data_IF_832699450306
#
_entry.id   IF_832699450306
#
_cell.length_a   1.000
_cell.length_b   1.000
_cell.length_c   1.000
_cell.angle_alpha   90.00
_cell.angle_beta   90.00
_cell.angle_gamma   90.00
#
_symmetry.space_group_name_H-M   'P 1'
#
loop_
_entity.id
_entity.type
_entity.pdbx_description
1 polymer ?
#
# COMPACT_ATOMS: atom_id res chain seq x y z
N UNK A 1 10.71 -3.98 -11.19
CA UNK A 1 10.68 -3.99 -9.81
C UNK A 1 9.09 -3.88 -9.73
N UNK A 2 7.87 -4.74 -9.08
CA UNK A 2 6.79 -3.90 -9.45
C UNK A 2 5.77 -4.32 -8.14
N UNK A 3 5.25 -3.30 -7.09
CA UNK A 3 4.41 -3.70 -5.90
C UNK A 3 3.61 -4.21 -5.41
N UNK A 4 3.00 -5.21 -6.92
CA UNK A 4 1.90 -6.52 -6.73
C UNK A 4 3.05 -6.99 -6.01
N UNK A 5 4.52 -7.27 -6.21
CA UNK A 5 4.77 -8.42 -5.25
C UNK A 5 4.98 -8.69 -3.45
N UNK A 6 4.41 -7.19 -3.42
CA UNK A 6 4.04 -7.21 -1.79
C UNK A 6 2.52 -7.66 -1.80
N UNK A 7 1.81 -8.78 -2.64
CA UNK A 7 1.05 -9.36 -2.68
C UNK A 7 1.22 -11.11 -2.46
N UNK A 8 2.41 -11.13 -2.43
CA UNK A 8 3.25 -12.68 -2.21
C UNK A 8 2.25 -13.37 -0.83
N UNK A 9 2.68 -12.75 0.52
CA UNK A 9 2.15 -12.89 1.51
C UNK A 9 1.04 -12.73 1.65
N UNK A 10 0.09 -12.12 1.26
CA UNK A 10 -1.02 -11.61 1.20
C UNK A 10 -2.30 -13.02 0.77
N UNK A 11 -1.06 -13.35 -0.13
CA UNK A 11 -2.38 -14.65 -0.98
C UNK A 11 -1.19 -15.93 -0.50
N UNK A 12 -0.63 -16.10 0.24
CA UNK A 12 -0.46 -17.22 1.37
C UNK A 12 1.20 -17.93 0.68
N UNK A 13 1.74 -17.45 -0.77
CA UNK A 13 2.67 -18.18 -0.95
C UNK A 13 4.15 -17.93 -0.13
N UNK A 14 4.04 -16.77 1.01
CA UNK A 14 4.91 -17.17 1.80
C UNK A 14 4.47 -16.43 3.05
N UNK A 15 5.05 -16.72 4.38
CA UNK A 15 4.50 -16.08 5.75
C UNK A 15 5.28 -14.77 5.59
N UNK A 16 4.33 -13.75 6.28
CA UNK A 16 4.81 -12.25 6.25
C UNK A 16 6.30 -12.08 7.25
N UNK A 17 6.63 -13.31 7.54
CA UNK A 17 8.21 -12.81 8.20
C UNK A 17 9.72 -13.43 7.56
N UNK A 18 9.07 -14.27 5.78
CA UNK A 18 9.60 -14.48 5.48
C UNK A 18 11.03 -13.52 5.17
N UNK A 19 12.19 -13.91 5.29
CA UNK A 19 12.90 -13.52 4.45
C UNK A 19 13.15 -12.50 2.97
N UNK A 20 12.51 -13.19 2.41
CA UNK A 20 12.53 -12.97 1.30
C UNK A 20 11.00 -11.37 0.92
N UNK A 21 10.13 -11.66 1.99
CA UNK A 21 8.91 -10.77 2.12
C UNK A 21 9.27 -9.43 2.61
N UNK A 22 10.54 -9.59 3.43
CA UNK A 22 11.03 -8.43 4.05
C UNK A 22 11.72 -7.95 2.99
N UNK A 23 12.38 -8.30 1.91
CA UNK A 23 13.63 -8.19 0.90
C UNK A 23 12.82 -7.18 -0.09
N UNK A 24 11.23 -8.12 -0.21
CA UNK A 24 10.73 -7.15 -1.14
C UNK A 24 10.02 -5.77 -0.15
N UNK A 25 9.62 -5.98 0.98
CA UNK A 25 9.33 -4.41 1.64
C UNK A 25 10.34 -3.70 1.19
N UNK A 26 11.55 -4.02 1.59
CA UNK A 26 13.01 -3.03 1.29
C UNK A 26 12.95 -2.59 0.31
N UNK A 27 12.82 -3.45 -1.07
CA UNK A 27 13.10 -3.13 -2.57
C UNK A 27 11.93 -2.28 -3.03
N UNK A 28 10.88 -2.14 -2.06
CA UNK A 28 9.73 -1.46 -2.56
C UNK A 28 9.87 -0.28 -1.90
N UNK A 29 10.24 0.55 -0.75
CA UNK A 29 10.62 0.99 -0.10
C UNK A 29 11.64 1.88 -0.67
N UNK A 30 12.83 1.14 -0.88
CA UNK A 30 14.14 1.95 -1.50
C UNK A 30 13.99 2.51 -2.81
N UNK A 31 12.97 1.63 -3.73
CA UNK A 31 13.02 2.10 -5.47
C UNK A 31 11.84 2.12 -5.69
N UNK A 32 10.76 2.38 -5.46
CA UNK A 32 9.40 2.47 -5.75
C UNK A 32 8.93 3.72 -5.03
N UNK A 33 9.18 4.38 -4.14
CA UNK A 33 8.60 5.32 -2.93
C UNK A 33 9.30 6.48 -3.47
N UNK A 34 7.99 7.52 -3.73
CA UNK A 34 8.52 8.62 -3.85
C UNK A 34 7.69 9.59 -2.34
N UNK A 35 8.27 9.83 -1.71
CA UNK A 35 7.24 11.51 -0.36
C UNK A 35 6.67 10.67 0.10
N UNK A 36 6.83 8.88 0.97
CA UNK A 36 5.80 8.02 1.16
C UNK A 36 4.78 7.58 0.30
N UNK A 37 4.91 7.52 -0.89
CA UNK A 37 3.58 6.97 -1.61
C UNK A 37 4.38 5.97 -2.48
N UNK A 38 3.39 5.03 -2.90
CA UNK A 38 4.45 3.85 -3.70
C UNK A 38 4.09 4.41 -5.73
N UNK A 39 4.90 3.88 -5.90
CA UNK A 39 4.84 3.63 -7.65
C UNK A 39 4.36 2.43 -7.92
N UNK A 40 3.58 1.89 -9.04
CA UNK A 40 3.64 0.42 -9.41
C UNK A 40 4.63 -0.41 -9.74
N UNK A 41 5.50 0.40 -10.55
CA UNK A 41 6.67 -0.38 -11.08
C UNK A 41 7.63 0.80 -11.26
N UNK A 42 8.99 -0.09 -11.84
CA UNK A 42 10.06 0.96 -12.00
C UNK A 42 10.50 0.40 -13.21
N UNK A 43 9.92 1.10 -14.44
CA UNK A 43 10.61 1.14 -15.77
C UNK A 43 9.33 1.70 -17.01
N UNK A 44 9.63 1.47 -18.17
CA UNK A 44 8.84 2.05 -19.48
C UNK A 44 7.55 1.09 -19.55
N UNK A 45 6.21 1.04 -19.43
CA UNK A 45 4.89 0.43 -19.85
C UNK A 45 4.59 1.07 -20.81
N UNK A 46 5.63 2.08 -22.45
CA UNK A 46 5.19 2.01 -23.21
C UNK A 46 4.21 3.43 -23.51
N UNK A 47 3.55 3.91 -22.25
CA UNK A 47 2.45 4.70 -22.17
C UNK A 47 2.97 6.25 -22.22
N UNK A 48 2.11 6.86 -22.50
CA UNK A 48 2.96 8.45 -22.29
C UNK A 48 2.61 8.82 -21.44
N UNK A 49 3.06 9.73 -20.89
CA UNK A 49 3.47 10.42 -19.69
C UNK A 49 4.28 10.07 -18.23
N UNK A 50 4.37 10.65 -17.06
CA UNK A 50 5.08 10.39 -15.99
C UNK A 50 3.27 9.72 -15.37
N UNK A 51 3.32 8.77 -14.90
CA UNK A 51 2.94 8.65 -13.92
C UNK A 51 2.92 8.50 -12.49
N UNK A 52 1.48 8.48 -11.88
CA UNK A 52 1.33 8.97 -10.30
C UNK A 52 2.04 7.70 -9.87
N UNK A 53 1.74 8.26 -8.26
CA UNK A 53 1.80 7.03 -7.00
C UNK A 53 0.64 6.42 -7.28
N UNK A 54 0.70 5.10 -6.96
CA UNK A 54 -0.68 4.26 -6.97
C UNK A 54 -1.51 4.23 -5.34
N UNK A 55 -2.21 4.45 -5.31
CA UNK A 55 -3.49 4.42 -3.88
C UNK A 55 -3.74 3.23 -3.23
N UNK A 56 -3.57 2.44 -4.32
CA UNK A 56 -4.16 1.10 -3.81
C UNK A 56 -2.62 0.03 -3.42
N UNK A 57 -1.23 0.56 -4.28
CA UNK A 57 0.18 -0.09 -4.08
C UNK A 57 0.68 0.51 -2.67
N UNK A 58 0.43 1.79 -2.52
CA UNK A 58 0.93 2.66 -1.07
C UNK A 58 0.19 1.60 0.08
N UNK A 59 -1.38 1.14 0.04
CA UNK A 59 -2.01 0.29 1.24
C UNK A 59 -1.35 -1.00 0.87
N UNK A 60 -0.96 -1.81 -0.15
CA UNK A 60 -0.16 -3.05 0.22
C UNK A 60 1.08 -2.83 0.90
N UNK A 61 1.56 -1.75 0.79
CA UNK A 61 2.83 -1.37 1.62
C UNK A 61 2.50 -1.66 3.05
N UNK A 62 1.53 -1.16 3.56
CA UNK A 62 1.23 -0.61 4.87
C UNK A 62 0.27 -2.00 5.60
N UNK A 63 0.12 -2.59 4.30
CA UNK A 63 -0.56 -4.36 4.87
C UNK A 63 0.45 -5.16 5.45
N UNK A 64 1.33 -5.38 4.43
CA UNK A 64 2.53 -5.98 4.44
C UNK A 64 3.20 -5.56 5.34
N UNK A 65 3.71 -4.20 5.92
CA UNK A 65 4.68 -4.02 7.06
C UNK A 65 3.69 -4.46 8.46
N UNK A 66 2.26 -4.09 8.27
CA UNK A 66 1.55 -4.13 9.67
C UNK A 66 1.95 -5.67 10.09
N UNK A 67 1.17 -6.60 8.86
CA UNK A 67 1.22 -8.34 8.86
C UNK A 67 2.79 -8.60 9.37
N UNK A 68 4.11 -7.87 9.06
CA UNK A 68 5.17 -8.03 9.02
C UNK A 68 5.45 -8.01 10.48
N UNK A 69 4.89 -7.06 11.21
CA UNK A 69 5.15 -6.80 12.50
C UNK A 69 5.68 -5.39 12.67
N UNK A 70 6.26 -4.57 11.38
CA UNK A 70 7.02 -3.13 11.81
C UNK A 70 6.01 -2.41 11.54
N UNK A 71 5.07 -2.63 12.59
CA UNK A 71 3.36 -1.82 12.92
C UNK A 71 3.50 -0.69 13.14
N UNK A 72 4.74 0.20 13.74
CA UNK A 72 4.70 1.67 13.62
C UNK A 72 4.92 2.33 12.35
N UNK A 73 6.23 1.69 11.64
CA UNK A 73 6.23 2.23 10.02
C UNK A 73 4.97 2.08 9.46
N UNK A 74 3.86 1.27 9.36
CA UNK A 74 3.23 0.86 8.37
C UNK A 74 2.11 2.27 9.26
N UNK A 75 1.57 2.25 10.42
CA UNK A 75 0.77 3.56 10.83
C UNK A 75 1.43 4.74 10.10
N UNK A 76 2.28 4.90 10.19
CA UNK A 76 3.48 6.61 9.54
C UNK A 76 2.83 6.90 8.28
N UNK A 77 2.90 5.66 7.41
CA UNK A 77 2.82 5.55 6.06
C UNK A 77 1.29 5.77 5.67
N UNK A 78 0.32 4.82 6.32
CA UNK A 78 -1.15 4.94 6.62
C UNK A 78 -1.57 6.33 6.71
N UNK A 79 -0.84 7.03 8.03
CA UNK A 79 -1.58 8.26 8.54
C UNK A 79 -0.65 9.69 7.39
N UNK A 80 0.44 9.30 6.61
CA UNK A 80 0.83 9.72 5.76
C UNK A 80 -0.23 10.11 4.78
N UNK A 81 -0.80 8.52 4.06
CA UNK A 81 -1.75 9.15 2.82
C UNK A 81 -2.89 9.43 3.32
N UNK A 82 -3.65 9.07 4.10
CA UNK A 82 -4.83 9.70 4.50
C UNK A 82 -4.94 11.23 5.13
N UNK A 83 -3.94 12.21 4.72
CA UNK A 83 -3.13 13.64 4.35
C UNK A 83 -4.12 13.84 3.00
N UNK A 84 -4.00 12.75 1.80
CA UNK A 84 -4.22 13.11 0.71
C UNK A 84 -5.83 12.93 0.23
N UNK A 85 -6.75 12.19 1.22
CA UNK A 85 -7.87 12.38 0.99
C UNK A 85 -8.48 13.45 0.77
N UNK A 86 -9.52 13.54 0.06
CA UNK A 86 -10.42 14.48 -0.11
C UNK A 86 -11.27 15.17 0.67
N UNK A 87 -12.10 16.08 1.11
CA UNK A 87 -12.59 16.52 2.20
C UNK A 87 -14.25 15.95 2.08
N UNK A 88 -14.46 15.17 0.91
CA UNK A 88 -15.53 14.16 0.90
C UNK A 88 -14.86 12.50 1.06
N UNK A 89 -13.58 12.36 1.72
CA UNK A 89 -13.50 11.47 2.29
C UNK A 89 -13.44 9.95 1.04
N UNK A 90 -12.78 10.70 -0.34
CA UNK A 90 -12.27 9.92 -1.56
C UNK A 90 -11.04 10.11 -1.99
N UNK A 91 -10.42 8.78 -2.49
CA UNK A 91 -9.23 8.81 -3.33
C UNK A 91 -9.24 8.89 -4.44
N UNK A 92 -8.80 9.23 -5.62
CA UNK A 92 -8.39 8.73 -6.65
C UNK A 92 -7.76 7.39 -6.96
N UNK A 93 -7.59 6.84 -8.24
CA UNK A 93 -6.24 5.85 -8.07
C UNK A 93 -4.97 6.37 -7.71
N UNK A 94 -5.00 7.37 -8.70
CA UNK A 94 -3.02 7.85 -8.44
C UNK A 94 -3.15 9.18 -7.56
N UNK A 95 -1.96 9.40 -7.18
CA UNK A 95 -1.76 10.48 -6.14
C UNK A 95 -0.20 11.16 -6.74
N UNK A 96 -0.33 12.07 -7.50
CA UNK A 96 1.20 13.27 -7.59
C UNK A 96 2.16 13.03 -6.59
N UNK A 97 2.76 12.60 -6.24
CA UNK A 97 3.78 11.96 -5.06
C UNK A 97 4.49 13.69 -4.96
N UNK A 98 4.77 14.67 -6.18
CA UNK A 98 5.01 16.15 -5.65
C UNK A 98 4.04 17.22 -5.13
N UNK A 99 3.03 17.14 -6.31
CA UNK A 99 2.03 18.30 -5.86
C UNK A 99 0.45 17.50 -4.86
N UNK A 100 0.89 16.18 -4.97
CA UNK A 100 -0.36 15.95 -4.17
C UNK A 100 -1.93 15.81 -4.93
N UNK A 101 -1.52 16.02 -6.28
CA UNK A 101 -2.83 16.16 -7.07
C UNK A 101 -3.30 14.51 -6.86
N UNK A 102 -4.66 14.69 -7.00
CA UNK A 102 -5.73 13.47 -7.05
C UNK A 102 -5.57 13.10 -8.75
N UNK A 103 -5.06 12.15 -8.87
CA UNK A 103 -4.85 11.75 -10.65
C UNK A 103 -5.60 10.35 -10.94
N UNK A 104 -6.31 10.29 -12.31
CA UNK A 104 -6.78 8.91 -13.09
C UNK A 104 -8.13 9.01 -12.52
N UNK A 105 -8.69 7.38 -12.09
CA UNK A 105 -9.80 7.32 -11.91
C UNK A 105 -10.64 7.91 -10.03
N UNK A 106 -11.45 9.27 -10.51
CA UNK A 106 -11.91 9.42 -9.02
C UNK A 106 -13.51 9.34 -9.05
N UNK A 107 -14.43 8.71 -8.11
CA UNK A 107 -13.64 7.90 -7.12
C UNK A 107 -12.87 6.47 -7.28
N UNK A 108 -11.79 6.12 -6.98
CA UNK A 108 -11.70 4.69 -7.38
C UNK A 108 -11.85 3.61 -5.99
N UNK A 109 -12.65 2.52 -6.60
CA UNK A 109 -13.17 1.78 -5.76
C UNK A 109 -11.93 1.03 -5.22
N UNK A 110 -11.10 0.68 -5.79
CA UNK A 110 -9.73 -0.33 -5.17
C UNK A 110 -9.15 0.72 -4.07
N UNK A 111 -8.94 2.30 -4.18
CA UNK A 111 -8.07 2.87 -3.41
C UNK A 111 -8.61 3.04 -1.85
N UNK A 112 -9.91 2.68 -2.14
CA UNK A 112 -11.35 2.65 -0.78
C UNK A 112 -11.07 1.28 -0.23
N UNK A 113 -10.90 0.24 -1.20
CA UNK A 113 -10.41 -1.50 -0.24
C UNK A 113 -9.28 -1.26 0.41
N UNK A 114 -7.99 -0.63 -0.29
CA UNK A 114 -7.03 -0.46 0.40
C UNK A 114 -7.14 0.06 1.67
N UNK A 115 -8.06 1.51 1.49
CA UNK A 115 -7.88 2.07 2.88
C UNK A 115 -8.65 1.09 4.10
N UNK A 116 -9.68 0.36 3.93
CA UNK A 116 -10.55 -0.33 4.51
C UNK A 116 -9.34 -1.72 5.02
N UNK A 117 -8.69 -2.52 4.31
CA UNK A 117 -7.70 -3.44 4.73
C UNK A 117 -7.22 -2.87 5.28
N UNK A 118 -6.01 -1.91 5.41
CA UNK A 118 -5.02 -1.17 5.78
C UNK A 118 -5.35 -1.24 7.28
N UNK A 119 -6.39 -0.75 6.92
CA UNK A 119 -7.48 -0.63 8.69
C UNK A 119 -7.47 -1.38 9.67
N UNK A 120 -8.36 -2.53 8.94
CA UNK A 120 -8.12 -3.86 9.24
C UNK A 120 -7.18 -4.44 9.55
N UNK A 121 -6.10 -4.61 9.34
CA UNK A 121 -4.96 -5.46 9.45
C UNK A 121 -3.62 -4.71 10.32
N UNK A 122 -3.51 -3.06 10.39
CA UNK A 122 -3.16 -2.44 11.15
C UNK A 122 -4.13 -2.54 12.83
N UNK A 123 -5.24 -2.58 13.16
CA UNK A 123 -5.84 -2.85 14.20
C UNK A 123 -5.52 -4.16 14.37
N UNK A 124 -5.71 -5.23 13.84
CA UNK A 124 -5.37 -6.94 14.10
C UNK A 124 -3.98 -6.67 14.51
N UNK A 125 -2.66 -5.86 13.80
CA UNK A 125 -1.22 -6.18 14.08
C UNK A 125 -1.25 -5.39 15.53
N UNK A 126 -1.99 -4.20 15.85
CA UNK A 126 -2.43 -3.74 17.38
C UNK A 126 -2.90 -4.71 18.36
N UNK A 127 -3.27 -5.87 17.75
CA UNK A 127 -4.28 -6.33 19.20
C UNK A 127 -5.42 -6.12 19.29
N UNK A 128 -6.17 -5.70 18.14
CA UNK A 128 -7.49 -5.80 17.91
C UNK A 128 -8.20 -6.97 17.49
N UNK A 129 -9.42 -7.45 18.39
CA UNK A 129 -9.69 -8.99 17.94
C UNK A 129 -9.94 -8.94 16.38
N UNK A 130 -9.60 -9.98 15.57
CA UNK A 130 -9.99 -10.40 14.59
C UNK A 130 -11.53 -10.30 13.72
N UNK A 131 -11.88 -9.37 13.01
CA UNK A 131 -13.14 -9.86 12.42
C UNK A 131 -13.05 -9.97 10.77
N UNK A 132 -13.35 -10.56 10.13
CA UNK A 132 -13.49 -10.96 8.97
C UNK A 132 -12.46 -12.12 8.50
N UNK A 133 -12.34 -12.12 7.09
CA UNK A 133 -11.20 -13.39 6.72
C UNK A 133 -9.93 -12.98 6.78
N UNK A 134 -9.12 -14.11 7.51
CA UNK A 134 -7.66 -14.23 7.40
C UNK A 134 -6.73 -13.71 5.99
N UNK A 135 -5.93 -12.96 6.08
CA UNK A 135 -4.22 -12.94 5.38
C UNK A 135 -4.29 -14.65 5.11
N UNK A 136 -4.05 -14.93 3.81
CA UNK A 136 -3.36 -16.52 3.85
C UNK A 136 -2.19 -16.65 4.23
N UNK A 137 -1.22 -15.78 4.32
CA UNK A 137 0.17 -15.75 4.87
C UNK A 137 0.32 -16.21 5.93
N UNK A 138 0.31 -16.79 6.82
CA UNK A 138 0.53 -17.70 8.20
C UNK A 138 2.10 -16.89 8.72
#
# INVERSE_FOLDING_TARGET
>A
LDATSLLIPMMGFLPFNDSRVIGTIKATTERLMTNGLVHRYEGDDGLPGKEGTFVLCTFWLVETLALSGQVEKAEEIFTGLLKYISPLGLFAEEINPVSGEQLGNYPQAFSHIGLINSALYLGIAKGRKQMGPQPLGK
#
